data_IF_229615935690
#
_entry.id   IF_229615935690
#
_cell.length_a   1.000
_cell.length_b   1.000
_cell.length_c   1.000
_cell.angle_alpha   90.00
_cell.angle_beta   90.00
_cell.angle_gamma   90.00
#
_symmetry.space_group_name_H-M   'P 1'
#
loop_
_entity.id
_entity.type
_entity.pdbx_description
1 polymer ?
#
# COMPACT_ATOMS: atom_id res chain seq x y z
N UNK A 1 25.98 11.14 6.56
CA UNK A 1 25.33 10.36 7.24
C UNK A 1 24.01 11.24 6.86
N UNK A 2 22.55 10.79 7.18
CA UNK A 2 21.53 11.92 7.23
C UNK A 2 21.69 13.01 8.48
N UNK A 3 22.04 12.26 9.72
CA UNK A 3 22.16 13.14 10.77
C UNK A 3 23.24 14.49 10.25
N UNK A 4 24.48 14.09 9.82
CA UNK A 4 25.63 15.02 9.16
C UNK A 4 25.02 16.44 7.85
N UNK A 5 23.55 16.09 7.66
CA UNK A 5 23.16 16.67 6.71
C UNK A 5 21.65 17.49 7.40
N UNK A 6 21.77 16.89 8.37
CA UNK A 6 20.54 17.59 9.38
C UNK A 6 19.79 17.40 8.64
N UNK A 7 19.54 16.03 7.99
CA UNK A 7 18.17 15.09 7.74
C UNK A 7 16.91 14.59 8.85
N UNK A 8 15.83 14.87 8.75
CA UNK A 8 15.25 13.49 9.68
C UNK A 8 14.99 12.01 9.17
N UNK A 9 15.27 11.43 10.16
CA UNK A 9 14.75 10.07 9.75
C UNK A 9 13.65 9.74 10.85
N UNK A 10 12.33 10.21 10.30
CA UNK A 10 11.12 9.47 11.18
C UNK A 10 10.32 8.65 10.82
N UNK A 11 10.61 7.80 9.99
CA UNK A 11 10.07 6.27 9.56
C UNK A 11 10.89 5.34 9.48
N UNK A 12 10.70 4.08 10.27
CA UNK A 12 11.22 2.20 10.45
C UNK A 12 10.56 2.25 9.09
N UNK A 13 11.21 1.08 8.56
CA UNK A 13 10.50 0.27 7.68
C UNK A 13 10.75 -1.13 7.57
N UNK A 14 9.51 -2.11 8.25
CA UNK A 14 10.34 -3.54 8.02
C UNK A 14 9.15 -4.34 6.69
N UNK A 15 10.81 -4.70 6.08
CA UNK A 15 10.65 -5.31 5.31
C UNK A 15 9.80 -7.08 5.44
N UNK A 16 9.27 -7.16 3.90
CA UNK A 16 8.40 -8.86 4.33
C UNK A 16 7.57 -9.12 5.91
N UNK A 17 7.31 -7.80 5.98
CA UNK A 17 6.21 -8.20 7.95
C UNK A 17 5.05 -8.91 7.85
N UNK A 18 4.64 -9.11 6.31
CA UNK A 18 3.53 -10.48 6.30
C UNK A 18 4.23 -11.93 6.06
N UNK A 19 5.04 -11.74 5.44
CA UNK A 19 5.81 -13.32 4.89
C UNK A 19 6.75 -13.06 3.59
N UNK A 20 7.30 -13.89 3.11
CA UNK A 20 8.18 -14.13 2.30
C UNK A 20 8.11 -15.59 1.22
N UNK A 21 8.70 -15.85 0.27
CA UNK A 21 8.23 -16.83 -0.14
C UNK A 21 9.71 -18.22 -0.05
N UNK A 22 10.80 -17.44 1.09
CA UNK A 22 11.31 -18.52 1.89
C UNK A 22 11.43 -18.80 2.90
N UNK A 23 10.91 -18.06 3.88
CA UNK A 23 10.36 -18.59 5.21
C UNK A 23 8.74 -19.01 5.64
N UNK A 24 8.47 -18.26 4.47
CA UNK A 24 6.60 -19.11 4.89
C UNK A 24 6.03 -17.09 5.21
N UNK A 25 4.85 -17.65 6.29
CA UNK A 25 4.38 -16.88 7.48
C UNK A 25 5.52 -16.20 8.21
N UNK A 26 5.44 -15.09 8.81
CA UNK A 26 6.78 -14.77 9.81
C UNK A 26 5.30 -14.55 11.16
N UNK A 27 5.83 -14.69 11.97
CA UNK A 27 5.67 -14.98 13.56
C UNK A 27 5.28 -13.37 14.07
N UNK A 28 4.06 -12.78 14.64
CA UNK A 28 3.66 -11.47 15.26
C UNK A 28 4.99 -11.29 16.03
N UNK A 29 5.48 -12.37 17.08
CA UNK A 29 6.26 -11.94 17.76
C UNK A 29 7.54 -11.59 17.03
N UNK A 30 7.49 -12.37 16.20
CA UNK A 30 9.08 -11.92 15.19
C UNK A 30 8.70 -10.36 14.48
N UNK A 31 8.04 -9.60 14.12
CA UNK A 31 7.63 -8.77 13.94
C UNK A 31 7.80 -7.86 15.09
N UNK A 32 6.95 -7.82 16.03
CA UNK A 32 7.42 -7.07 17.22
C UNK A 32 8.33 -6.53 17.34
N UNK A 33 9.67 -7.75 17.42
CA UNK A 33 10.79 -7.41 18.07
C UNK A 33 11.92 -6.72 16.63
N UNK A 34 10.87 -6.99 15.53
CA UNK A 34 12.31 -6.18 14.45
C UNK A 34 11.80 -4.91 14.38
N UNK A 35 10.40 -4.63 15.02
CA UNK A 35 9.86 -3.04 15.39
C UNK A 35 10.84 -2.38 16.10
N UNK A 36 10.91 -3.53 17.49
CA UNK A 36 11.05 -2.83 18.32
C UNK A 36 13.19 -2.43 17.83
N UNK A 37 13.80 -3.73 17.63
CA UNK A 37 14.95 -3.29 17.14
C UNK A 37 15.23 -1.77 15.96
N UNK A 38 14.12 -1.59 15.60
CA UNK A 38 14.27 -0.69 14.45
C UNK A 38 14.10 0.83 15.23
N UNK A 39 13.39 0.91 16.41
CA UNK A 39 12.80 1.99 17.21
C UNK A 39 14.41 1.51 18.02
N UNK A 40 15.27 0.80 18.33
CA UNK A 40 16.25 1.35 19.58
C UNK A 40 17.56 1.73 18.63
N UNK A 41 17.70 0.85 17.29
CA UNK A 41 18.61 1.54 16.47
C UNK A 41 18.28 2.97 16.01
N UNK A 42 17.07 3.63 16.14
CA UNK A 42 16.99 5.04 15.53
C UNK A 42 17.53 5.70 16.79
N UNK A 43 17.49 5.32 17.89
CA UNK A 43 17.34 5.84 18.84
C UNK A 43 19.37 6.22 19.10
N UNK A 44 19.72 4.74 18.91
CA UNK A 44 21.28 5.08 19.21
C UNK A 44 22.00 6.33 18.12
N UNK A 45 21.25 6.08 17.02
CA UNK A 45 21.29 6.88 15.34
C UNK A 45 21.22 8.23 16.04
N UNK A 46 20.70 8.49 17.45
CA UNK A 46 20.50 9.52 17.86
C UNK A 46 18.82 10.38 16.71
N UNK A 47 18.09 9.46 16.48
CA UNK A 47 16.80 9.69 15.98
C UNK A 47 15.25 9.48 16.69
N UNK A 48 14.45 9.88 16.12
CA UNK A 48 13.28 8.99 16.98
C UNK A 48 12.14 8.76 15.61
N UNK A 49 11.74 7.49 15.79
CA UNK A 49 11.04 7.33 14.92
C UNK A 49 9.14 7.78 15.05
N UNK A 50 8.80 8.41 14.17
CA UNK A 50 7.12 8.77 14.60
C UNK A 50 6.36 7.43 14.08
N UNK A 51 6.61 6.76 12.55
CA UNK A 51 5.95 5.87 12.39
C UNK A 51 6.94 4.24 11.88
N UNK A 52 6.25 3.02 12.12
CA UNK A 52 6.66 1.98 11.07
C UNK A 52 6.07 1.76 10.02
N UNK A 53 6.71 1.72 8.20
CA UNK A 53 6.38 1.36 7.35
C UNK A 53 6.12 -0.47 7.35
N UNK A 54 5.20 -0.81 7.15
CA UNK A 54 5.47 -2.55 7.14
C UNK A 54 4.94 -2.50 5.78
N UNK A 55 5.89 -3.51 5.31
CA UNK A 55 5.81 -3.63 4.02
C UNK A 55 5.73 -5.42 3.40
N UNK A 56 4.68 -5.25 2.48
CA UNK A 56 4.59 -6.82 1.81
C UNK A 56 5.14 -6.57 0.61
N UNK A 57 6.57 -7.43 0.22
CA UNK A 57 7.16 -7.24 -1.09
C UNK A 57 6.56 -8.20 -1.87
N UNK A 58 6.16 -9.23 -1.04
CA UNK A 58 5.87 -10.64 -1.95
C UNK A 58 4.49 -11.40 -1.96
N UNK A 59 3.45 -10.41 -1.51
CA UNK A 59 2.06 -10.63 -1.83
C UNK A 59 1.59 -11.52 -1.04
N UNK A 60 1.98 -11.43 0.37
CA UNK A 60 1.34 -12.54 1.77
C UNK A 60 0.47 -11.89 2.54
N UNK A 61 -0.02 -10.78 2.46
CA UNK A 61 -0.69 -9.96 2.97
C UNK A 61 -1.74 -10.12 2.69
N UNK A 62 -3.03 -10.30 4.13
CA UNK A 62 -3.84 -10.76 3.60
C UNK A 62 -4.91 -9.81 5.29
N UNK A 63 -6.11 -9.01 5.07
CA UNK A 63 -6.96 -8.97 5.72
C UNK A 63 -6.64 -8.48 7.17
N UNK A 64 -6.68 -10.50 7.28
CA UNK A 64 -6.18 -11.09 9.08
C UNK A 64 -5.12 -11.11 9.62
N UNK A 65 -3.96 -10.67 8.60
CA UNK A 65 -2.64 -10.47 9.05
C UNK A 65 -2.67 -9.16 9.17
N UNK A 66 -3.30 -8.08 8.41
CA UNK A 66 -3.08 -7.14 8.70
C UNK A 66 -3.29 -6.60 9.65
N UNK A 67 -4.81 -6.87 10.06
CA UNK A 67 -5.43 -6.84 11.27
C UNK A 67 -4.73 -7.63 12.33
N UNK A 68 -4.04 -8.57 12.56
CA UNK A 68 -3.76 -8.87 13.86
C UNK A 68 -2.55 -8.05 14.30
N UNK A 69 -1.67 -7.68 13.08
CA UNK A 69 -0.63 -6.72 13.16
C UNK A 69 -0.45 -6.00 13.49
N UNK A 70 -1.57 -5.36 12.52
CA UNK A 70 -1.65 -3.61 13.26
C UNK A 70 -2.14 -3.82 14.97
N UNK A 71 -2.83 -4.44 15.22
CA UNK A 71 -3.51 -4.80 16.45
C UNK A 71 -2.49 -4.58 17.78
N UNK A 72 -1.45 -5.53 17.57
CA UNK A 72 -0.21 -5.99 18.14
C UNK A 72 0.80 -4.89 18.38
N UNK A 73 1.27 -4.55 17.11
CA UNK A 73 2.22 -3.52 17.57
C UNK A 73 1.30 -2.17 18.25
N UNK A 74 0.01 -1.96 17.75
CA UNK A 74 -0.79 -0.72 18.65
C UNK A 74 -1.16 -0.99 20.40
N UNK A 75 -1.33 -2.45 20.57
CA UNK A 75 -1.17 -2.43 22.18
C UNK A 75 0.30 -2.36 22.28
N UNK A 76 1.51 -2.31 21.86
CA UNK A 76 2.79 -2.52 22.39
C UNK A 76 3.75 -0.79 22.42
N UNK A 77 2.68 -0.43 21.53
CA UNK A 77 3.23 1.20 21.08
C UNK A 77 2.06 1.75 20.54
N UNK A 78 0.99 2.54 21.41
CA UNK A 78 -0.46 2.91 20.95
C UNK A 78 0.28 4.44 19.62
N UNK A 79 0.92 5.15 20.14
CA UNK A 79 1.06 6.38 19.61
C UNK A 79 2.32 6.32 17.80
N UNK A 80 2.84 5.14 17.88
CA UNK A 80 3.69 5.12 16.60
C UNK A 80 2.56 4.61 15.78
N UNK A 81 2.99 5.49 15.00
CA UNK A 81 1.92 5.41 13.09
C UNK A 81 2.89 4.28 12.72
N UNK A 82 1.45 3.85 11.74
CA UNK A 82 1.81 2.71 10.92
C UNK A 82 1.54 3.08 9.28
N UNK A 83 2.24 2.69 8.41
CA UNK A 83 1.69 2.57 7.26
C UNK A 83 2.14 1.70 6.55
N UNK A 84 1.13 1.48 4.95
CA UNK A 84 1.62 0.27 4.21
C UNK A 84 1.94 0.09 3.18
N UNK A 85 2.91 -0.37 2.62
CA UNK A 85 2.94 -0.51 1.23
C UNK A 85 2.98 -2.31 0.84
N UNK A 86 1.85 -2.51 0.39
CA UNK A 86 1.22 -3.20 -0.10
C UNK A 86 1.24 -3.89 -1.50
N UNK A 87 1.89 -5.26 -1.87
CA UNK A 87 1.25 -5.54 -3.40
C UNK A 87 0.31 -6.58 -3.54
N UNK A 88 -0.18 -6.38 -4.58
CA UNK A 88 -1.47 -7.34 -5.36
C UNK A 88 -0.75 -8.56 -6.27
N UNK A 89 0.05 -8.87 -6.02
CA UNK A 89 0.49 -10.59 -6.65
C UNK A 89 -0.48 -11.36 -6.94
N UNK A 90 -1.20 -11.61 -5.61
CA UNK A 90 -2.67 -12.42 -5.39
C UNK A 90 -3.78 -12.14 -5.23
N UNK A 91 -4.26 -10.60 -5.93
CA UNK A 91 -5.38 -10.17 -5.91
C UNK A 91 -6.37 -9.99 -4.29
N UNK A 92 -4.84 -9.78 -3.98
CA UNK A 92 -5.39 -9.60 -1.90
C UNK A 92 -5.20 -7.91 -1.57
N UNK A 93 -4.21 -6.98 -1.74
CA UNK A 93 -3.64 -6.22 -1.65
C UNK A 93 -4.45 -4.98 -1.23
N UNK A 94 -5.66 -5.03 -2.41
CA UNK A 94 -6.56 -4.06 -2.13
C UNK A 94 -7.33 -4.47 -1.21
N UNK A 95 -7.86 -5.89 -0.48
CA UNK A 95 -8.68 -6.13 0.17
C UNK A 95 -7.68 -6.04 1.77
N UNK A 96 -5.92 -5.85 1.88
CA UNK A 96 -5.10 -5.66 2.97
C UNK A 96 -5.37 -4.19 2.93
N UNK A 97 -5.52 -3.46 1.87
CA UNK A 97 -5.20 -1.75 1.98
C UNK A 97 -6.83 -1.71 2.71
N UNK A 98 -7.60 -2.30 2.75
CA UNK A 98 -9.28 -1.98 3.18
C UNK A 98 -8.78 -2.20 4.42
N UNK A 99 -8.68 -3.05 4.95
CA UNK A 99 -8.21 -3.69 6.28
C UNK A 99 -7.82 -2.49 7.01
N UNK A 100 -6.26 -2.33 6.36
CA UNK A 100 -5.61 -1.01 7.48
C UNK A 100 -6.64 0.04 7.56
N UNK A 101 -7.14 0.70 6.20
CA UNK A 101 -7.79 1.94 6.25
C UNK A 101 -8.99 1.82 7.36
N UNK A 102 -9.66 0.30 7.88
CA UNK A 102 -10.67 0.36 8.47
C UNK A 102 -10.24 0.26 9.84
N UNK A 103 -8.63 0.32 9.87
CA UNK A 103 -8.32 0.31 11.35
C UNK A 103 -7.59 1.70 11.56
N UNK A 104 -7.90 2.33 11.02
CA UNK A 104 -7.18 3.79 10.94
C UNK A 104 -5.64 4.26 10.28
N UNK A 105 -5.25 3.57 9.49
CA UNK A 105 -4.38 3.65 8.98
C UNK A 105 -4.56 4.97 7.89
N UNK A 106 -3.62 5.86 7.90
CA UNK A 106 -3.96 7.14 6.74
C UNK A 106 -2.61 7.44 5.80
N UNK A 107 -1.96 6.35 6.15
CA UNK A 107 -0.81 6.20 4.60
C UNK A 107 -0.45 4.64 4.22
N UNK A 108 -0.39 5.14 2.90
CA UNK A 108 -0.51 3.89 1.99
C UNK A 108 0.53 4.44 0.67
N UNK A 109 1.71 3.66 0.52
CA UNK A 109 2.18 3.17 -0.45
C UNK A 109 1.41 3.09 -1.88
N UNK A 110 1.40 3.27 -3.08
CA UNK A 110 0.51 2.65 -4.17
C UNK A 110 1.37 3.16 -5.43
N UNK A 111 1.14 3.20 -6.62
CA UNK A 111 1.65 2.66 -7.64
C UNK A 111 0.54 3.29 -8.61
N UNK A 112 0.67 4.37 -9.99
CA UNK A 112 -0.33 4.33 -10.71
C UNK A 112 -0.24 3.16 -11.54
N UNK A 113 -1.70 2.83 -11.89
CA UNK A 113 -1.92 1.15 -12.96
C UNK A 113 -0.64 0.73 -12.25
N UNK A 114 -0.64 0.12 -10.63
CA UNK A 114 -0.41 -0.91 -10.91
C UNK A 114 1.16 -1.26 -10.69
N UNK A 115 1.96 0.29 -11.30
CA UNK A 115 3.41 -0.45 -11.43
C UNK A 115 4.27 -0.74 -10.06
N UNK A 116 5.18 -1.42 -10.97
CA UNK A 116 6.71 -2.15 -9.72
C UNK A 116 6.31 -3.10 -9.89
N UNK A 117 6.95 -3.91 -8.99
CA UNK A 117 6.98 -5.38 -8.59
C UNK A 117 8.41 -5.26 -7.59
N UNK A 118 8.42 -6.63 -7.17
CA UNK A 118 9.41 -6.88 -6.44
C UNK A 118 10.11 -8.23 -7.13
N UNK A 119 11.86 -7.89 -7.52
CA UNK A 119 12.82 -8.67 -7.94
C UNK A 119 12.60 -10.16 -7.08
N UNK A 120 12.48 -10.10 -5.65
CA UNK A 120 12.42 -11.42 -4.58
C UNK A 120 10.95 -12.07 -5.05
N UNK A 121 10.10 -11.48 -5.33
CA UNK A 121 8.68 -12.39 -5.48
C UNK A 121 8.77 -13.71 -6.76
N UNK A 122 10.07 -13.58 -7.16
CA UNK A 122 10.27 -14.48 -7.79
C UNK A 122 9.11 -14.87 -9.14
N UNK A 123 8.27 -14.48 -9.04
CA UNK A 123 7.13 -14.67 -10.08
C UNK A 123 7.24 -13.93 -11.24
N UNK A 124 6.89 -14.34 -12.37
CA UNK A 124 6.85 -13.96 -13.83
C UNK A 124 5.50 -13.81 -14.08
N UNK A 125 5.78 -12.13 -14.32
CA UNK A 125 4.83 -10.92 -13.93
C UNK A 125 3.99 -11.04 -12.82
N UNK A 126 4.70 -10.96 -11.81
CA UNK A 126 4.25 -10.52 -10.41
C UNK A 126 3.50 -9.05 -10.61
N UNK A 127 2.11 -9.01 -10.29
CA UNK A 127 1.65 -7.60 -10.39
C UNK A 127 2.48 -7.12 -8.63
N UNK A 128 2.46 -5.71 -9.36
CA UNK A 128 3.16 -4.48 -8.54
C UNK A 128 2.33 -4.39 -6.72
N UNK A 129 2.46 -2.46 -7.02
CA UNK A 129 1.76 -2.52 -6.23
C UNK A 129 0.56 -2.12 -5.90
N UNK A 130 -0.31 -2.19 -5.34
CA UNK A 130 -1.73 -1.34 -5.01
C UNK A 130 -1.54 -0.60 -6.49
N UNK A 131 -2.93 -0.46 -6.96
CA UNK A 131 -2.59 0.98 -7.97
C UNK A 131 -3.40 1.99 -7.21
N UNK A 132 -2.73 2.98 -7.77
CA UNK A 132 -3.23 4.26 -6.76
C UNK A 132 -4.74 4.39 -7.47
N UNK A 133 -4.71 4.75 -8.77
CA UNK A 133 -6.24 4.87 -9.02
C UNK A 133 -7.69 3.92 -8.38
N UNK A 134 -7.45 2.74 -8.24
CA UNK A 134 -8.18 1.65 -7.33
C UNK A 134 -8.49 2.39 -6.24
N UNK A 135 -7.36 2.58 -5.68
CA UNK A 135 -7.15 2.87 -4.39
C UNK A 135 -7.54 3.95 -3.59
N UNK A 136 -7.29 4.94 -4.68
CA UNK A 136 -8.11 6.39 -4.60
C UNK A 136 -9.78 6.49 -4.70
N UNK A 137 -10.24 5.21 -5.61
CA UNK A 137 -11.90 5.14 -5.98
C UNK A 137 -11.96 4.77 -5.10
N UNK A 138 -11.97 3.65 -4.28
CA UNK A 138 -12.27 2.70 -3.15
C UNK A 138 -12.62 3.77 -2.25
N UNK A 139 -11.55 4.71 -1.97
CA UNK A 139 -11.47 5.86 -0.70
C UNK A 139 -12.59 6.46 -0.95
N UNK A 140 -12.90 7.44 -2.01
CA UNK A 140 -13.74 8.41 -2.58
C UNK A 140 -15.23 7.63 -2.34
N UNK A 141 -15.34 6.78 -2.94
CA UNK A 141 -16.66 5.29 -3.06
C UNK A 141 -17.27 5.62 -1.31
N UNK A 142 -16.32 5.02 -0.40
CA UNK A 142 -16.45 5.03 0.76
C UNK A 142 -16.42 6.36 1.79
N UNK A 143 -16.16 7.82 1.36
CA UNK A 143 -16.51 8.74 1.64
C UNK A 143 -15.35 8.95 2.17
N UNK A 144 -14.20 8.87 2.00
CA UNK A 144 -12.54 9.10 2.91
C UNK A 144 -12.08 10.05 1.48
N UNK A 145 -12.16 11.08 2.29
CA UNK A 145 -11.20 12.23 1.37
C UNK A 145 -9.23 12.03 1.28
N UNK A 146 -9.28 11.61 -0.29
CA UNK A 146 -7.66 11.67 -0.21
C UNK A 146 -6.88 12.43 -0.96
N UNK A 147 -7.87 13.81 -1.16
CA UNK A 147 -6.88 15.15 -1.97
C UNK A 147 -6.73 14.66 -3.42
N UNK A 148 -6.87 13.25 -3.85
CA UNK A 148 -6.67 12.69 -5.16
C UNK A 148 -7.65 13.07 -6.20
N UNK A 149 -7.37 13.49 -7.37
CA UNK A 149 -8.76 13.28 -8.55
C UNK A 149 -8.39 12.24 -9.56
N UNK A 150 -9.34 11.16 -8.91
CA UNK A 150 -9.52 9.96 -9.36
C UNK A 150 -9.70 9.98 -10.68
N UNK A 151 -10.55 10.98 -11.77
CA UNK A 151 -10.07 11.18 -13.33
C UNK A 151 -8.78 12.06 -14.03
N UNK A 152 -8.11 12.30 -13.51
CA UNK A 152 -6.80 12.54 -13.53
C UNK A 152 -5.90 11.51 -13.46
N UNK A 153 -5.84 10.56 -12.24
CA UNK A 153 -5.47 9.33 -11.73
C UNK A 153 -5.64 8.34 -12.79
N UNK A 154 -6.71 8.30 -13.66
CA UNK A 154 -7.24 7.50 -14.83
C UNK A 154 -6.38 7.80 -15.93
N UNK A 155 -6.63 9.39 -16.35
CA UNK A 155 -5.68 9.59 -17.68
C UNK A 155 -4.04 9.48 -17.20
N UNK A 156 -3.66 9.60 -16.17
CA UNK A 156 -2.11 9.26 -15.99
C UNK A 156 -1.75 7.79 -16.10
N UNK A 157 -2.99 6.82 -15.63
CA UNK A 157 -2.45 5.36 -15.68
C UNK A 157 -1.94 4.97 -17.44
N UNK A 158 -3.65 5.64 -18.09
CA UNK A 158 -3.39 5.20 -19.58
C UNK A 158 -1.93 5.61 -20.02
N UNK A 159 -1.40 6.94 -19.54
CA UNK A 159 -0.03 7.08 -19.93
C UNK A 159 0.87 6.58 -19.78
N UNK A 160 0.95 6.13 -18.43
CA UNK A 160 1.84 4.91 -17.87
C UNK A 160 1.83 3.36 -18.44
N UNK A 161 0.50 3.03 -19.35
CA UNK A 161 0.39 1.62 -19.83
C UNK A 161 1.35 2.13 -21.18
N UNK A 162 0.54 3.52 -21.88
CA UNK A 162 1.54 3.33 -23.70
C UNK A 162 2.84 3.67 -23.04
N UNK A 163 3.55 4.21 -22.37
CA UNK A 163 4.86 4.27 -22.15
C UNK A 163 5.87 3.12 -21.69
N UNK A 164 4.93 2.22 -20.73
CA UNK A 164 5.52 0.94 -20.55
C UNK A 164 4.91 -0.33 -22.08
N UNK A 165 4.22 0.41 -22.84
CA UNK A 165 3.89 -1.02 -23.90
C UNK A 165 3.31 -2.03 -23.65
N UNK A 166 2.86 -2.09 -22.73
CA UNK A 166 1.93 -3.28 -22.15
C UNK A 166 0.81 -2.88 -21.01
N UNK A 167 -0.04 -3.83 -21.17
CA UNK A 167 -1.33 -3.77 -20.49
C UNK A 167 -0.97 -3.84 -18.79
N UNK A 168 -1.72 -2.87 -18.15
CA UNK A 168 -0.76 -2.86 -17.02
C UNK A 168 -2.83 -3.10 -15.88
N UNK A 169 -2.33 -3.40 -14.48
CA UNK A 169 -3.60 -4.17 -14.11
C UNK A 169 -4.23 -3.30 -13.41
N UNK A 170 -4.17 -2.02 -13.34
CA UNK A 170 -4.97 -0.58 -12.86
C UNK A 170 -7.14 -1.31 -13.67
N UNK A 171 -7.81 -1.26 -12.73
CA UNK A 171 -9.12 -1.43 -12.87
C UNK A 171 -9.70 -0.08 -13.19
N UNK A 172 -9.96 1.00 -12.60
CA UNK A 172 -10.46 1.76 -12.60
C UNK A 172 -10.20 2.94 -13.74
N UNK A 173 -8.79 2.55 -14.24
CA UNK A 173 -8.68 2.66 -15.46
C UNK A 173 -9.75 2.60 -16.32
N UNK A 174 -9.75 1.39 -16.47
CA UNK A 174 -10.72 0.93 -17.70
C UNK A 174 -11.94 0.53 -17.76
N UNK A 175 -12.50 0.64 -16.12
CA UNK A 175 -13.93 0.68 -15.76
C UNK A 175 -14.62 2.16 -16.09
N UNK A 176 -13.52 3.30 -15.68
CA UNK A 176 -14.24 4.48 -15.38
C UNK A 176 -14.79 4.89 -14.10
N UNK A 177 -14.98 6.09 -13.59
CA UNK A 177 -15.76 6.27 -12.28
C UNK A 177 -17.38 6.02 -12.38
N UNK A 178 -17.89 5.60 -10.99
CA UNK A 178 -19.18 5.66 -11.22
C UNK A 178 -20.07 7.05 -11.83
N UNK A 179 -19.37 8.15 -11.72
CA UNK A 179 -19.78 9.23 -12.13
C UNK A 179 -19.78 9.11 -13.50
N UNK A 180 -18.56 8.33 -14.21
CA UNK A 180 -18.51 8.89 -15.70
C UNK A 180 -19.45 7.09 -16.15
N UNK A 181 -19.89 6.20 -15.51
CA UNK A 181 -20.87 5.20 -15.84
C UNK A 181 -22.25 5.76 -15.72
N UNK A 182 -22.52 6.26 -15.31
CA UNK A 182 -23.78 6.59 -14.72
C UNK A 182 -24.42 8.28 -15.80
N UNK A 183 -23.35 8.70 -15.88
CA UNK A 183 -23.20 9.51 -17.60
C UNK A 183 -23.39 8.63 -18.60
N UNK A 184 -22.81 7.75 -19.11
CA UNK A 184 -22.76 6.89 -20.29
C UNK A 184 -24.13 6.36 -20.53
N UNK A 185 -24.48 5.55 -19.31
CA UNK A 185 -25.88 5.36 -19.18
C UNK A 185 -27.20 5.86 -20.18
N UNK A 186 -27.20 6.92 -18.77
CA UNK A 186 -28.32 8.15 -19.69
C UNK A 186 -28.11 8.32 -20.85
N UNK A 187 -26.97 8.60 -21.77
CA UNK A 187 -26.78 8.57 -22.71
C UNK A 187 -27.15 7.64 -24.19
N UNK A 188 -27.35 6.14 -23.33
CA UNK A 188 -27.75 5.17 -24.36
C UNK A 188 -29.20 5.13 -24.15
N UNK A 189 -29.67 5.18 -23.02
CA UNK A 189 -31.39 5.10 -23.10
C UNK A 189 -32.28 6.33 -23.53
N UNK A 190 -31.32 7.64 -23.84
CA UNK A 190 -31.66 8.73 -24.79
C UNK A 190 -31.83 8.43 -26.07
N UNK A 191 -30.51 7.69 -26.91
CA UNK A 191 -30.93 7.11 -28.31
C UNK A 191 -31.56 6.27 -28.79
#
# INVERSE_FOLDING_TARGET
>A
TFKDRGMPVEWGIILGAFGCNYEGELSTELILRRVQLALDEAVLAGFTLKGIKLTDAMGWATPQSVERLIGAIRSKWPELEIALHLHDTRGTGMAAAYAGLRLGVTKFDASIAGLGGCPFAATDGAVGNICTEDFAFMCEEMGVDTGLDVEKLIEVAKIAEDVVGRPLPGHVMRGGTLKAAKARGRQRVAA
#
